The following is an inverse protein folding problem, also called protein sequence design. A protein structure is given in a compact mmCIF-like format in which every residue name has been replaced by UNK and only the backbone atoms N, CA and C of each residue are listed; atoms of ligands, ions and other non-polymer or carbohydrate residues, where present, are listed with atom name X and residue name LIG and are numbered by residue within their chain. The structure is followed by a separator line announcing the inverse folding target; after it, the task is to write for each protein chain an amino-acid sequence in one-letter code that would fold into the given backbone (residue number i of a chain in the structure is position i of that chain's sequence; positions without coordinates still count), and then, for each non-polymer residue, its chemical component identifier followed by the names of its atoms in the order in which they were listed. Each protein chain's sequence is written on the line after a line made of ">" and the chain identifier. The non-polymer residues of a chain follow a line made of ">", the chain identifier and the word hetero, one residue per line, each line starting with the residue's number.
data_IF_925479482639
#
_entry.id   IF_925479482639
#
_cell.length_a   1.000
_cell.length_b   1.000
_cell.length_c   1.000
_cell.angle_alpha   90.00
_cell.angle_beta   90.00
_cell.angle_gamma   90.00
#
_symmetry.space_group_name_H-M   'P 1'
#
loop_
_entity.id
_entity.type
_entity.pdbx_description
1 polymer ?
#
# COMPACT_ATOMS: atom_id res chain seq x y z
N UNK A 1 34.85 17.00 52.80
CA UNK A 1 34.78 16.05 51.10
C UNK A 1 35.80 14.93 51.32
N UNK A 2 35.17 13.45 51.43
CA UNK A 2 36.44 12.41 50.82
C UNK A 2 36.33 11.82 49.84
N UNK A 3 36.55 11.51 49.05
CA UNK A 3 36.56 10.40 47.54
C UNK A 3 37.09 9.00 48.19
N UNK A 4 36.04 8.25 48.24
CA UNK A 4 36.09 6.82 48.99
C UNK A 4 36.37 6.28 47.41
N UNK A 5 37.79 5.70 47.17
CA UNK A 5 37.90 4.82 45.86
C UNK A 5 37.33 3.60 46.20
N UNK A 6 36.57 3.12 45.59
CA UNK A 6 36.10 1.75 45.78
C UNK A 6 36.80 0.60 44.88
N UNK A 7 37.59 -0.32 45.50
CA UNK A 7 38.61 -1.17 45.33
C UNK A 7 37.84 -2.22 44.23
N UNK A 8 38.47 -2.12 43.05
CA UNK A 8 38.52 -3.15 41.67
C UNK A 8 38.70 -4.12 42.06
N UNK A 9 37.81 -5.04 42.90
CA UNK A 9 37.75 -6.95 42.95
C UNK A 9 36.87 -6.99 41.42
N UNK A 10 38.06 -8.03 41.08
CA UNK A 10 37.22 -8.94 40.06
C UNK A 10 36.21 -9.76 40.50
N UNK A 11 35.12 -9.51 40.09
CA UNK A 11 33.68 -10.57 40.56
C UNK A 11 34.06 -11.66 39.43
N UNK A 12 34.83 -12.51 40.71
CA UNK A 12 34.59 -13.94 39.97
C UNK A 12 35.39 -15.15 41.09
N UNK A 13 34.38 -16.28 41.14
CA UNK A 13 34.84 -17.22 42.39
C UNK A 13 35.83 -17.93 41.20
N UNK A 14 37.09 -18.68 41.86
CA UNK A 14 38.07 -19.12 41.98
C UNK A 14 37.74 -20.53 41.10
N UNK A 15 36.71 -20.69 41.56
CA UNK A 15 36.34 -22.38 40.85
C UNK A 15 35.83 -22.46 39.32
N UNK A 16 35.97 -21.82 38.51
CA UNK A 16 35.29 -22.18 37.24
C UNK A 16 34.08 -22.23 36.57
N UNK A 17 33.20 -21.16 36.88
CA UNK A 17 31.87 -21.29 37.08
C UNK A 17 31.51 -20.25 35.64
N UNK A 18 31.32 -20.69 34.91
CA UNK A 18 30.47 -19.92 33.76
C UNK A 18 29.74 -18.78 33.70
N UNK A 19 30.30 -17.25 33.25
CA UNK A 19 29.62 -16.60 33.36
C UNK A 19 28.45 -16.48 33.02
N UNK A 20 27.17 -16.54 33.97
CA UNK A 20 25.48 -16.13 33.45
C UNK A 20 25.84 -14.73 32.79
N UNK A 21 25.21 -14.30 31.98
CA UNK A 21 25.58 -13.13 31.25
C UNK A 21 24.51 -12.49 32.34
N UNK A 22 25.16 -11.40 33.21
CA UNK A 22 24.05 -10.30 33.89
C UNK A 22 23.65 -9.41 33.07
N UNK A 23 22.33 -9.59 32.75
CA UNK A 23 21.63 -8.90 31.96
C UNK A 23 21.84 -7.21 32.46
N UNK A 24 22.75 -6.49 32.08
CA UNK A 24 22.52 -4.75 32.35
C UNK A 24 21.01 -4.49 31.99
N UNK A 25 20.72 -3.34 32.51
CA UNK A 25 19.32 -2.48 31.81
C UNK A 25 19.84 -1.84 30.34
N UNK A 26 20.89 -1.46 30.46
CA UNK A 26 21.70 -0.85 29.36
C UNK A 26 22.33 -1.63 28.07
N UNK A 27 22.44 -2.74 28.41
CA UNK A 27 22.66 -3.76 27.28
C UNK A 27 21.58 -3.59 26.33
N UNK A 28 21.82 -3.70 24.91
CA UNK A 28 21.41 -4.11 23.29
C UNK A 28 20.67 -5.55 23.75
N UNK A 29 19.50 -5.63 24.04
CA UNK A 29 19.62 -7.13 24.10
C UNK A 29 19.12 -7.64 22.63
N UNK A 30 20.16 -8.27 21.79
CA UNK A 30 20.31 -9.14 20.41
C UNK A 30 18.92 -9.89 20.56
N UNK A 31 17.97 -9.36 20.19
CA UNK A 31 16.98 -10.41 20.05
C UNK A 31 17.16 -11.43 18.56
N UNK A 32 18.13 -12.29 18.30
CA UNK A 32 18.64 -13.07 17.34
C UNK A 32 18.21 -14.72 17.68
N UNK A 33 17.71 -15.40 16.78
CA UNK A 33 17.58 -16.85 17.05
C UNK A 33 16.02 -17.36 17.42
N UNK A 34 16.08 -18.89 17.79
CA UNK A 34 14.77 -19.22 17.37
C UNK A 34 13.55 -18.93 17.93
N UNK A 35 13.87 -18.57 19.14
CA UNK A 35 12.64 -18.00 20.07
C UNK A 35 12.56 -16.05 19.97
N UNK A 36 13.24 -15.93 19.65
CA UNK A 36 13.28 -13.77 19.40
C UNK A 36 12.00 -13.80 18.20
N UNK A 37 10.93 -13.38 19.47
CA UNK A 37 9.47 -13.35 18.81
C UNK A 37 9.48 -12.05 17.70
N UNK A 38 9.02 -11.98 16.94
CA UNK A 38 8.58 -10.40 15.67
C UNK A 38 7.13 -10.78 14.86
N UNK A 39 7.20 -9.84 13.91
CA UNK A 39 6.10 -9.61 13.70
C UNK A 39 5.95 -9.28 12.51
N UNK A 40 5.42 -9.49 11.19
CA UNK A 40 5.41 -9.17 9.93
C UNK A 40 6.27 -7.87 9.81
N UNK A 41 6.06 -6.73 10.22
CA UNK A 41 6.04 -5.41 10.01
C UNK A 41 7.70 -5.29 10.76
N UNK A 42 8.17 -5.72 11.80
CA UNK A 42 9.34 -5.84 12.39
C UNK A 42 9.71 -7.71 12.79
N UNK A 43 9.98 -8.01 11.78
CA UNK A 43 10.88 -9.36 11.61
C UNK A 43 12.17 -9.43 12.95
N UNK A 44 12.25 -10.27 13.39
CA UNK A 44 13.46 -10.50 14.22
C UNK A 44 14.77 -11.03 13.53
N UNK A 45 15.69 -10.34 13.87
CA UNK A 45 17.08 -10.92 13.16
C UNK A 45 17.78 -12.21 13.31
N UNK A 46 17.46 -12.58 11.95
CA UNK A 46 17.72 -14.46 12.00
C UNK A 46 19.05 -14.17 10.99
N UNK A 47 19.86 -15.26 10.95
CA UNK A 47 20.63 -15.28 10.65
C UNK A 47 21.06 -16.93 9.92
N UNK A 48 20.09 -17.90 10.57
CA UNK A 48 20.20 -19.09 10.18
C UNK A 48 18.79 -19.25 8.74
N UNK A 49 19.33 -19.89 7.65
CA UNK A 49 18.78 -19.98 6.58
C UNK A 49 16.83 -20.63 6.85
N UNK A 50 17.15 -21.97 7.35
CA UNK A 50 16.38 -23.03 7.60
C UNK A 50 15.49 -22.39 8.70
N UNK A 51 15.69 -21.26 9.68
CA UNK A 51 14.85 -20.49 10.68
C UNK A 51 14.49 -19.49 10.06
N UNK A 52 15.24 -18.73 8.92
CA UNK A 52 14.50 -17.95 8.05
C UNK A 52 13.30 -17.75 7.60
N UNK A 53 13.91 -19.12 6.84
CA UNK A 53 12.50 -19.69 6.13
C UNK A 53 11.23 -20.55 6.74
N UNK A 54 11.60 -20.34 7.92
CA UNK A 54 10.45 -21.31 8.94
C UNK A 54 9.78 -20.08 9.40
N UNK A 55 10.10 -18.80 10.06
CA UNK A 55 9.84 -17.72 10.27
C UNK A 55 8.85 -16.79 9.05
N UNK A 56 9.59 -16.61 8.13
CA UNK A 56 8.50 -15.99 6.97
C UNK A 56 6.96 -16.72 6.51
N UNK A 57 7.52 -18.40 6.56
CA UNK A 57 6.38 -19.09 6.46
C UNK A 57 5.04 -19.19 7.50
N UNK A 58 5.55 -19.29 8.64
CA UNK A 58 4.41 -19.30 10.00
C UNK A 58 4.27 -17.32 10.03
N UNK A 59 4.80 -16.61 9.86
CA UNK A 59 4.44 -15.33 10.45
C UNK A 59 3.19 -15.07 10.36
N UNK A 60 2.18 -14.57 10.89
CA UNK A 60 1.19 -14.05 10.72
C UNK A 60 0.81 -12.85 10.09
N UNK A 61 0.06 -13.00 8.99
CA UNK A 61 0.27 -11.46 8.80
C UNK A 61 -1.62 -11.45 8.36
N UNK A 62 -2.07 -9.78 8.93
CA UNK A 62 -3.09 -9.61 8.77
C UNK A 62 -3.58 -8.86 7.78
N UNK A 63 -5.03 -8.78 7.36
CA UNK A 63 -5.61 -8.13 5.95
C UNK A 63 -5.30 -7.40 5.38
N UNK A 64 -5.04 -6.17 6.30
CA UNK A 64 -4.74 -4.82 6.19
C UNK A 64 -3.18 -5.00 5.84
N UNK A 65 -2.58 -5.80 6.21
CA UNK A 65 -0.70 -5.88 5.43
C UNK A 65 -0.89 -6.15 4.41
N UNK A 66 -2.00 -7.02 3.61
CA UNK A 66 -1.78 -7.76 2.50
C UNK A 66 -2.82 -6.36 1.53
N UNK A 67 -4.23 -5.90 1.69
CA UNK A 67 -4.45 -4.69 1.25
C UNK A 67 -3.48 -3.81 0.79
N UNK A 68 -2.71 -3.43 1.78
CA UNK A 68 -1.66 -2.53 1.87
C UNK A 68 -0.66 -2.57 0.61
N UNK A 69 0.35 -4.21 0.62
CA UNK A 69 1.03 -4.89 -0.46
C UNK A 69 -0.12 -4.53 -1.62
N UNK A 70 -1.17 -4.46 -2.02
CA UNK A 70 -1.74 -4.87 -3.04
C UNK A 70 -1.97 -3.55 -3.39
N UNK A 71 -2.59 -2.61 -2.80
CA UNK A 71 -2.55 -1.30 -3.16
C UNK A 71 -1.09 -0.74 -3.73
N UNK A 72 0.01 -1.07 -3.08
CA UNK A 72 1.04 -0.06 -3.27
C UNK A 72 1.07 -0.70 -4.49
N UNK A 73 1.27 -2.50 -4.83
CA UNK A 73 1.83 -2.79 -6.06
C UNK A 73 0.83 -2.23 -7.23
N UNK A 74 -0.39 -1.82 -7.14
CA UNK A 74 -1.12 -1.26 -8.13
C UNK A 74 -0.52 0.31 -8.26
N UNK A 75 0.06 1.21 -7.23
CA UNK A 75 -0.02 2.32 -7.30
C UNK A 75 1.12 2.31 -8.15
N UNK A 76 2.70 0.97 -8.08
CA UNK A 76 3.30 0.67 -8.60
C UNK A 76 3.16 1.23 -10.15
N UNK A 77 2.32 0.13 -10.76
CA UNK A 77 1.76 -0.22 -12.18
C UNK A 77 1.35 0.66 -12.66
N UNK A 78 0.11 1.47 -12.40
CA UNK A 78 -0.06 3.42 -12.42
C UNK A 78 0.80 4.04 -12.83
N UNK A 79 2.12 3.98 -11.63
CA UNK A 79 3.47 5.35 -11.60
C UNK A 79 3.74 4.54 -13.33
N UNK A 80 4.33 3.61 -13.75
CA UNK A 80 4.77 2.92 -14.63
C UNK A 80 3.93 2.94 -16.18
N UNK A 81 2.84 2.99 -16.21
CA UNK A 81 2.06 3.31 -16.92
C UNK A 81 1.40 4.96 -17.30
N UNK A 82 1.59 5.74 -16.46
CA UNK A 82 1.77 6.93 -16.12
C UNK A 82 2.94 7.21 -17.49
N UNK A 83 4.56 6.82 -16.53
CA UNK A 83 5.69 7.16 -17.28
C UNK A 83 5.64 6.93 -18.46
N UNK A 84 5.27 5.76 -18.99
CA UNK A 84 5.34 5.46 -20.60
C UNK A 84 4.02 6.15 -20.98
N UNK A 85 3.38 6.99 -21.02
CA UNK A 85 2.47 8.07 -21.16
C UNK A 85 3.18 8.73 -21.24
N UNK A 86 3.89 9.40 -20.52
CA UNK A 86 5.04 10.80 -20.64
C UNK A 86 6.27 10.46 -21.57
N UNK A 87 6.15 9.15 -21.58
CA UNK A 87 7.36 9.16 -22.73
C UNK A 87 7.37 8.97 -24.06
N UNK A 88 5.87 8.54 -24.50
CA UNK A 88 5.24 8.71 -25.40
C UNK A 88 5.06 10.19 -25.97
N UNK A 89 4.51 10.57 -25.08
CA UNK A 89 4.49 12.49 -25.38
C UNK A 89 5.86 13.52 -25.50
N UNK A 90 6.89 12.97 -24.82
CA UNK A 90 8.09 13.45 -24.92
C UNK A 90 8.65 13.18 -26.73
N UNK A 91 8.74 11.72 -26.54
CA UNK A 91 9.24 11.59 -28.20
C UNK A 91 7.92 12.12 -29.44
N UNK A 92 6.78 12.01 -28.85
CA UNK A 92 5.59 12.51 -30.22
C UNK A 92 5.38 13.74 -29.46
N UNK A 93 5.37 14.72 -29.74
CA UNK A 93 4.78 15.74 -29.39
C UNK A 93 3.41 16.62 -29.77
N UNK A 94 2.40 16.95 -28.74
CA UNK A 94 1.28 17.12 -29.10
C UNK A 94 1.14 17.85 -30.09
N UNK A 95 0.04 17.56 -30.86
CA UNK A 95 -0.18 17.83 -32.70
C UNK A 95 -1.14 19.50 -32.52
N UNK A 96 0.09 20.56 -32.49
CA UNK A 96 -0.54 22.47 -31.90
C UNK A 96 -1.11 22.65 -33.12
N UNK A 97 -1.91 23.29 -33.12
CA UNK A 97 -2.74 24.54 -33.51
C UNK A 97 -1.68 25.62 -33.99
N UNK A 98 -1.35 26.15 -34.86
CA UNK A 98 -0.89 26.94 -36.04
C UNK A 98 -2.05 28.08 -35.47
N UNK A 99 -1.68 29.39 -35.14
CA UNK A 99 -2.84 30.47 -34.88
C UNK A 99 -3.93 30.24 -35.00
N UNK A 100 -5.16 30.10 -34.36
CA UNK A 100 -6.71 29.88 -34.43
C UNK A 100 -7.12 29.94 -35.63
N UNK A 101 -7.63 28.32 -36.59
CA UNK A 101 -8.81 29.37 -37.54
C UNK A 101 -9.50 29.47 -37.33
N UNK A 102 -9.98 31.02 -38.20
CA UNK A 102 -11.17 31.54 -38.01
C UNK A 102 -11.65 31.01 -38.87
N UNK A 103 -11.97 29.73 -39.40
CA UNK A 103 -12.59 29.16 -40.48
C UNK A 103 -13.77 27.81 -39.98
N UNK A 104 -12.90 27.35 -38.98
CA UNK A 104 -13.24 26.33 -38.40
C UNK A 104 -13.95 26.86 -36.80
N UNK A 105 -15.06 26.45 -35.81
CA UNK A 105 -16.04 26.93 -34.85
C UNK A 105 -15.66 26.51 -33.80
N UNK A 106 -14.31 25.27 -34.03
CA UNK A 106 -13.46 25.38 -32.57
C UNK A 106 -11.74 25.61 -32.64
N UNK A 107 -11.32 26.30 -34.10
CA UNK A 107 -10.57 26.53 -34.45
C UNK A 107 -9.11 25.52 -34.78
N UNK A 108 -9.57 24.32 -34.96
CA UNK A 108 -9.38 22.99 -35.80
C UNK A 108 -9.45 22.62 -36.52
N UNK A 109 -8.35 22.41 -37.55
CA UNK A 109 -8.83 21.92 -39.06
C UNK A 109 -8.82 20.31 -38.72
N UNK A 110 -9.22 19.51 -39.65
CA UNK A 110 -9.48 18.34 -39.69
C UNK A 110 -8.27 17.61 -39.31
N UNK A 111 -7.07 17.98 -40.25
CA UNK A 111 -5.92 17.52 -40.57
C UNK A 111 -5.30 17.19 -38.94
N UNK A 112 -5.40 18.77 -38.53
CA UNK A 112 -5.59 18.78 -36.96
C UNK A 112 -6.21 18.02 -36.13
N UNK A 113 -7.07 17.89 -36.05
CA UNK A 113 -8.17 16.97 -35.62
C UNK A 113 -8.00 14.88 -35.67
N UNK A 114 -7.44 14.62 -37.25
CA UNK A 114 -7.23 13.58 -37.11
C UNK A 114 -5.78 13.35 -36.51
N UNK A 115 -4.42 14.36 -36.42
CA UNK A 115 -3.31 14.14 -36.07
C UNK A 115 -3.44 13.37 -34.23
N UNK A 116 -4.44 14.46 -34.13
CA UNK A 116 -4.99 14.37 -32.29
C UNK A 116 -5.23 13.22 -32.10
N UNK A 117 -6.14 12.54 -33.19
CA UNK A 117 -6.66 11.18 -32.72
C UNK A 117 -5.70 10.13 -32.94
N UNK A 118 -5.01 10.10 -34.11
CA UNK A 118 -3.57 9.11 -34.24
C UNK A 118 -2.72 9.42 -32.87
N UNK A 119 -2.50 10.50 -32.66
CA UNK A 119 -1.42 10.79 -31.17
C UNK A 119 -2.43 10.04 -30.43
N UNK A 120 -3.86 10.36 -29.79
CA UNK A 120 -4.05 9.95 -28.26
C UNK A 120 -4.22 8.15 -28.84
N UNK A 121 -4.65 7.83 -29.73
CA UNK A 121 -4.65 6.22 -30.01
C UNK A 121 -3.00 5.77 -29.84
N UNK A 122 -1.86 6.47 -30.28
CA UNK A 122 -0.67 5.86 -30.14
C UNK A 122 0.01 5.88 -28.41
N UNK A 123 -0.52 7.00 -27.59
CA UNK A 123 -0.85 7.33 -26.05
C UNK A 123 -0.77 6.17 -25.46
N UNK A 124 -2.35 6.02 -26.00
CA UNK A 124 -3.10 5.39 -25.22
C UNK A 124 -2.99 3.60 -25.18
N UNK A 125 -2.35 3.30 -26.88
CA UNK A 125 -1.47 1.59 -26.94
C UNK A 125 -0.48 1.99 -25.98
N UNK A 126 0.41 2.96 -26.04
CA UNK A 126 1.71 2.67 -25.16
C UNK A 126 1.09 2.59 -23.55
N UNK A 127 0.44 2.98 -23.33
CA UNK A 127 -0.09 2.66 -21.93
C UNK A 127 -0.94 1.25 -21.79
N UNK A 128 -1.69 0.85 -22.76
CA UNK A 128 -2.18 -0.79 -22.99
C UNK A 128 -1.06 -1.96 -22.50
N UNK A 129 -0.17 -0.88 -23.70
CA UNK A 129 0.92 -2.25 -23.92
C UNK A 129 1.72 -2.37 -22.09
N UNK A 130 1.90 -1.54 -21.59
CA UNK A 130 2.26 -1.48 -19.97
C UNK A 130 1.63 -2.04 -19.39
N UNK A 131 0.27 -1.76 -19.41
CA UNK A 131 -0.48 -2.71 -18.68
C UNK A 131 -0.76 -4.13 -18.79
N UNK A 132 -0.63 -4.58 -19.77
CA UNK A 132 -0.58 -6.00 -20.46
C UNK A 132 0.45 -6.73 -19.40
N UNK A 133 1.92 -6.12 -18.88
CA UNK A 133 2.41 -6.65 -17.96
C UNK A 133 2.06 -6.87 -16.69
N UNK A 134 1.02 -6.10 -16.42
CA UNK A 134 0.41 -6.11 -15.17
C UNK A 134 0.06 -7.72 -14.63
N UNK A 135 0.67 -8.23 -13.49
CA UNK A 135 0.25 -9.14 -12.94
C UNK A 135 -0.93 -9.44 -11.82
N UNK A 136 -1.73 -10.46 -11.94
CA UNK A 136 -2.84 -10.18 -11.57
C UNK A 136 -2.79 -10.96 -9.77
N UNK A 137 -2.81 -9.70 -9.19
CA UNK A 137 -2.69 -10.54 -7.26
C UNK A 137 -4.23 -11.01 -7.01
N UNK A 138 -4.37 -12.24 -6.50
CA UNK A 138 -5.54 -12.99 -6.31
C UNK A 138 -5.24 -12.97 -5.36
N UNK A 139 -6.45 -12.68 -4.43
CA UNK A 139 -6.68 -12.30 -2.59
C UNK A 139 -5.99 -13.89 -2.42
N UNK A 140 -6.28 -14.82 -2.77
CA UNK A 140 -5.95 -16.66 -2.46
C UNK A 140 -4.59 -16.50 -2.28
N UNK A 141 -3.57 -15.72 -2.96
CA UNK A 141 -2.18 -15.83 -2.97
C UNK A 141 -1.54 -13.96 -2.21
N UNK A 142 -2.19 -13.09 -2.40
CA UNK A 142 -1.96 -12.34 -1.29
C UNK A 142 -1.17 -12.69 -0.11
N UNK A 143 -1.39 -12.66 0.89
CA UNK A 143 -0.81 -13.71 1.71
C UNK A 143 0.64 -13.84 1.41
N UNK A 144 1.11 -15.38 0.66
CA UNK A 144 1.97 -15.07 0.16
C UNK A 144 2.84 -14.83 -0.47
N UNK A 145 2.47 -14.02 -1.50
CA UNK A 145 3.19 -12.68 -1.91
C UNK A 145 4.08 -11.79 -1.10
N UNK A 146 3.26 -11.45 0.00
CA UNK A 146 3.44 -10.48 1.38
C UNK A 146 4.41 -11.29 2.10
N UNK A 147 4.37 -12.59 2.35
CA UNK A 147 5.31 -13.36 2.97
C UNK A 147 6.91 -13.61 2.17
N UNK A 148 6.64 -13.84 0.72
CA UNK A 148 8.20 -13.97 -0.08
C UNK A 148 8.49 -12.64 -0.10
N UNK A 149 7.31 -11.62 -0.45
CA UNK A 149 7.97 -9.87 -0.39
C UNK A 149 9.16 -9.55 0.98
N UNK A 150 8.18 -10.34 1.82
CA UNK A 150 9.09 -10.47 3.27
C UNK A 150 10.82 -10.42 3.19
N UNK A 151 10.30 -11.81 2.84
CA UNK A 151 12.07 -12.70 2.83
C UNK A 151 12.80 -11.55 1.86
N UNK A 152 12.24 -11.52 0.72
CA UNK A 152 13.15 -10.80 -0.04
C UNK A 152 13.70 -9.24 0.10
N UNK A 153 12.81 -8.51 0.71
CA UNK A 153 13.29 -7.46 1.44
C UNK A 153 14.51 -7.60 2.86
N UNK A 154 14.03 -8.46 3.60
CA UNK A 154 15.17 -8.84 4.66
C UNK A 154 15.93 -9.88 4.52
N UNK A 155 16.47 -10.49 3.27
CA UNK A 155 17.58 -11.42 3.00
C UNK A 155 18.84 -10.70 3.29
N UNK A 156 19.65 -9.63 3.60
CA UNK A 156 20.60 -8.92 4.00
C UNK A 156 20.79 -9.38 5.35
N UNK A 157 19.78 -9.96 5.79
CA UNK A 157 20.00 -10.31 7.52
C UNK A 157 20.76 -11.46 7.25
N UNK A 158 20.72 -12.31 6.17
CA UNK A 158 21.80 -13.69 5.92
C UNK A 158 22.86 -13.28 5.03
N UNK A 159 23.85 -14.24 5.33
CA UNK A 159 25.38 -14.28 4.95
C UNK A 159 25.21 -14.16 3.04
N UNK A 160 25.91 -14.08 2.16
CA UNK A 160 25.60 -13.53 1.27
C UNK A 160 25.46 -15.28 0.32
N UNK A 161 26.03 -16.41 0.88
CA UNK A 161 26.15 -17.34 0.18
C UNK A 161 24.45 -18.24 0.32
N UNK A 162 24.06 -18.20 2.07
CA UNK A 162 22.71 -18.12 2.62
C UNK A 162 21.58 -17.61 1.52
N UNK A 163 21.98 -16.12 1.34
CA UNK A 163 20.86 -15.01 1.00
C UNK A 163 21.25 -15.85 -0.76
N UNK A 164 21.96 -16.18 -1.21
CA UNK A 164 21.68 -16.87 -2.78
C UNK A 164 21.40 -17.87 -2.74
N UNK A 165 21.29 -18.87 -2.30
CA UNK A 165 20.36 -20.23 -2.11
C UNK A 165 19.34 -19.92 -1.58
N UNK A 166 18.64 -18.85 -0.74
CA UNK A 166 17.41 -18.55 -0.69
C UNK A 166 16.52 -17.73 -1.74
N UNK A 167 17.39 -17.17 -2.74
CA UNK A 167 17.10 -16.80 -4.02
C UNK A 167 16.70 -17.92 -5.16
N UNK A 168 17.22 -18.56 -4.73
CA UNK A 168 17.16 -20.05 -5.85
C UNK A 168 16.09 -21.14 -5.37
N UNK A 169 15.43 -20.49 -3.97
CA UNK A 169 14.97 -21.31 -3.98
C UNK A 169 13.31 -21.74 -4.25
N UNK A 170 12.40 -22.99 -4.57
CA UNK A 170 11.35 -23.09 -5.07
C UNK A 170 10.03 -22.48 -3.83
N UNK A 171 9.08 -22.05 -4.41
CA UNK A 171 7.88 -21.53 -3.94
C UNK A 171 7.00 -22.12 -4.49
N UNK A 172 5.57 -22.29 -3.34
CA UNK A 172 4.06 -22.32 -4.14
C UNK A 172 3.11 -21.60 -3.99
N UNK A 173 2.87 -20.49 -4.39
CA UNK A 173 1.66 -19.95 -3.76
C UNK A 173 -0.14 -20.60 -3.87
N UNK A 174 -0.60 -20.04 -2.95
CA UNK A 174 -2.08 -20.84 -3.02
C UNK A 174 -2.94 -20.73 -4.22
N UNK A 175 -2.79 -19.51 -5.83
CA UNK A 175 -2.82 -20.13 -6.88
C UNK A 175 -2.15 -20.97 -7.91
N UNK A 176 -1.66 -21.84 -6.91
CA UNK A 176 -1.13 -23.14 -8.46
C UNK A 176 0.48 -22.65 -8.99
N UNK A 177 0.98 -21.52 -8.56
CA UNK A 177 2.19 -20.46 -9.37
C UNK A 177 3.04 -21.48 -8.70
N UNK A 178 4.03 -21.86 -9.17
CA UNK A 178 5.56 -22.53 -8.98
C UNK A 178 6.40 -21.37 -9.32
N UNK A 179 7.53 -20.95 -8.58
CA UNK A 179 8.38 -20.37 -9.40
C UNK A 179 9.46 -20.13 -7.73
N UNK A 180 11.36 -19.92 -8.52
CA UNK A 180 11.91 -18.93 -7.11
C UNK A 180 12.01 -18.29 -6.15
N UNK A 181 12.07 -17.54 -5.79
CA UNK A 181 11.93 -15.98 -4.32
C UNK A 181 12.75 -15.00 -5.79
N UNK A 182 13.65 -15.45 -6.34
CA UNK A 182 14.01 -14.58 -7.17
C UNK A 182 13.17 -14.21 -8.44
N UNK A 183 12.24 -15.41 -8.83
CA UNK A 183 11.50 -15.02 -10.02
C UNK A 183 10.01 -14.54 -9.39
N UNK A 184 9.68 -14.89 -8.63
CA UNK A 184 8.58 -13.98 -7.70
C UNK A 184 9.24 -12.77 -7.52
N UNK A 185 10.29 -12.42 -7.00
CA UNK A 185 10.66 -10.75 -6.91
C UNK A 185 10.89 -10.58 -8.23
N UNK A 186 11.43 -10.52 -9.01
CA UNK A 186 10.86 -10.20 -10.56
C UNK A 186 10.19 -10.02 -11.30
N UNK A 187 9.31 -11.02 -11.07
CA UNK A 187 7.54 -11.13 -11.69
C UNK A 187 6.89 -9.91 -11.11
N UNK A 188 6.59 -9.90 -9.72
CA UNK A 188 5.99 -8.64 -9.17
C UNK A 188 7.00 -7.51 -8.65
N UNK A 189 7.98 -6.68 -8.97
CA UNK A 189 9.26 -6.14 -8.91
C UNK A 189 9.13 -5.78 -7.23
N UNK A 190 9.36 -6.66 -6.38
CA UNK A 190 9.60 -6.52 -4.95
C UNK A 190 10.12 -5.40 -4.88
N UNK A 191 11.39 -5.04 -5.40
CA UNK A 191 12.43 -4.33 -5.09
C UNK A 191 11.89 -2.42 -5.40
N UNK A 192 10.78 -2.07 -6.41
CA UNK A 192 10.43 -1.23 -6.88
C UNK A 192 9.25 -0.02 -5.66
N UNK A 193 8.54 -0.86 -5.49
CA UNK A 193 7.81 -0.57 -4.42
C UNK A 193 7.96 -0.96 -2.57
N UNK A 194 7.42 -0.17 -1.90
CA UNK A 194 7.90 -0.41 -0.45
C UNK A 194 6.21 -0.59 0.24
N UNK A 195 6.52 -1.74 0.97
CA UNK A 195 5.13 -1.15 1.99
C UNK A 195 5.44 -0.75 3.38
N UNK A 196 5.41 0.67 3.15
CA UNK A 196 5.02 1.93 3.52
C UNK A 196 3.50 1.65 4.02
N UNK A 197 3.86 1.44 5.55
CA UNK A 197 2.19 1.68 6.10
C UNK A 197 1.87 3.24 5.58
N UNK A 198 0.85 3.24 4.20
CA UNK A 198 0.32 4.61 4.05
C UNK A 198 -0.87 5.07 4.81
N UNK A 199 -0.03 5.56 6.06
CA UNK A 199 -0.59 6.26 7.04
C UNK A 199 -1.64 7.95 6.42
N UNK A 200 -0.61 8.19 5.28
CA UNK A 200 -1.58 9.77 4.72
C UNK A 200 -2.72 8.99 3.60
N UNK A 201 -2.79 7.84 2.82
CA UNK A 201 -4.07 7.09 2.55
C UNK A 201 -5.01 6.88 3.24
N UNK A 202 -4.40 6.03 4.21
CA UNK A 202 -5.38 5.84 6.01
C UNK A 202 -6.13 6.90 6.61
N UNK A 203 -5.27 8.05 6.53
CA UNK A 203 -5.74 9.52 7.00
C UNK A 203 -6.67 10.00 5.98
N UNK A 204 -6.48 10.20 5.21
CA UNK A 204 -7.59 10.24 3.96
C UNK A 204 -8.82 10.38 3.65
N UNK A 205 -9.13 8.05 3.73
CA UNK A 205 -9.46 7.75 3.86
C UNK A 205 -10.97 7.68 4.75
N UNK A 206 -10.31 7.77 6.38
CA UNK A 206 -10.92 7.82 7.12
C UNK A 206 -11.18 9.01 7.23
N UNK A 207 -10.74 10.24 6.58
CA UNK A 207 -11.48 11.23 6.48
C UNK A 207 -12.86 11.47 5.68
N UNK A 208 -12.05 11.04 4.21
CA UNK A 208 -13.56 10.39 3.31
C UNK A 208 -14.28 10.07 3.63
N UNK A 209 -14.07 9.21 4.65
CA UNK A 209 -15.70 8.05 5.50
C UNK A 209 -16.29 8.76 6.38
N UNK A 210 -15.48 9.49 6.87
CA UNK A 210 -16.44 10.87 7.98
C UNK A 210 -16.84 11.89 7.31
N UNK A 211 -16.41 12.57 6.24
CA UNK A 211 -17.15 13.10 5.54
C UNK A 211 -18.69 12.77 4.81
N UNK A 212 -18.25 11.43 4.17
CA UNK A 212 -19.64 10.29 3.78
C UNK A 212 -20.51 10.46 4.80
N UNK A 213 -19.76 9.78 6.03
CA UNK A 213 -21.13 9.83 7.49
C UNK A 213 -21.68 11.45 7.91
N UNK A 214 -20.72 12.77 7.37
CA UNK A 214 -21.70 14.21 8.08
C UNK A 214 -22.24 14.23 7.04
N UNK A 215 -22.05 13.78 5.48
CA UNK A 215 -23.31 14.24 4.39
C UNK A 215 -24.17 13.53 4.49
N UNK A 216 -24.01 12.05 4.94
CA UNK A 216 -25.32 11.39 4.66
C UNK A 216 -26.40 11.83 6.23
N UNK A 217 -25.57 12.29 7.12
CA UNK A 217 -26.21 12.57 8.40
C UNK A 217 -27.06 13.92 7.93
N UNK A 218 -26.72 14.82 7.26
CA UNK A 218 -27.03 16.10 6.83
C UNK A 218 -28.55 16.22 5.80
N UNK A 219 -28.13 15.07 4.60
CA UNK A 219 -29.22 14.73 3.90
C UNK A 219 -30.37 14.01 4.61
N UNK A 220 -30.43 12.92 5.82
CA UNK A 220 -30.93 12.38 6.25
C UNK A 220 -31.86 13.73 6.82
N UNK A 221 -31.44 14.71 8.07
CA UNK A 221 -31.84 15.63 8.28
C UNK A 221 -32.44 16.25 7.82
N UNK A 222 -31.68 16.96 6.55
CA UNK A 222 -32.90 17.64 5.38
C UNK A 222 -33.71 17.08 5.07
N UNK A 223 -33.50 15.86 4.82
CA UNK A 223 -35.05 14.84 4.36
C UNK A 223 -36.25 14.57 5.55
N UNK A 224 -36.11 15.28 6.84
CA UNK A 224 -36.25 15.29 8.29
C UNK A 224 -37.51 16.25 8.20
N UNK A 225 -36.67 17.62 7.63
CA UNK A 225 -36.84 19.16 7.98
C UNK A 225 -38.10 19.18 6.63
N UNK A 226 -37.90 18.31 5.32
CA UNK A 226 -38.69 18.58 3.97
C UNK A 226 -40.34 17.57 4.40
N UNK A 227 -40.10 16.65 5.13
CA UNK A 227 -41.44 15.65 5.62
C UNK A 227 -42.33 16.55 6.57
N UNK A 228 -41.24 17.53 7.38
CA UNK A 228 -42.29 18.12 8.50
C UNK A 228 -42.52 19.82 8.11
N UNK A 229 -42.22 19.99 6.75
CA UNK A 229 -42.25 21.31 6.31
C UNK A 229 -43.75 21.23 5.29
N UNK A 230 -43.83 19.74 4.93
CA UNK A 230 -45.01 19.57 4.14
C UNK A 230 -46.12 18.94 5.02
N UNK A 231 -45.77 18.61 5.83
CA UNK A 231 -47.09 18.20 7.33
C UNK A 231 -47.35 19.30 7.61
N UNK A 232 -46.40 20.32 7.78
CA UNK A 232 -47.16 21.78 8.31
C UNK A 232 -47.96 22.90 7.50
N UNK A 233 -47.79 22.48 5.90
CA UNK A 233 -48.42 23.13 5.00
C UNK A 233 -49.49 22.32 4.77
N UNK A 234 -49.55 21.09 4.98
CA UNK A 234 -50.64 20.43 4.87
C UNK A 234 -52.16 20.89 6.27
N UNK A 235 -51.31 21.10 7.29
CA UNK A 235 -52.20 21.51 8.55
C UNK A 235 -52.19 22.72 7.98
N UNK A 236 -52.07 23.67 7.83
CA UNK A 236 -52.35 25.39 7.86
C UNK A 236 -53.86 25.46 7.05
N UNK A 237 -53.57 24.19 5.66
CA UNK A 237 -54.76 24.55 4.55
C UNK A 237 -56.03 24.14 5.18
N UNK A 238 -55.55 23.02 5.77
CA UNK A 238 -56.93 22.32 6.28
C UNK A 238 -57.51 23.07 7.24
N UNK A 239 -57.40 23.76 8.53
CA UNK A 239 -57.88 24.89 9.06
C UNK A 239 -58.80 26.29 8.82
N UNK A 240 -57.81 26.61 7.45
CA UNK A 240 -58.66 27.67 6.95
C UNK A 240 -59.68 27.41 6.19
N UNK A 241 -60.27 26.11 5.66
CA UNK A 241 -61.86 25.55 4.94
C UNK A 241 -62.69 25.47 5.49
N UNK A 242 -62.77 24.88 7.16
CA UNK A 242 -63.75 25.03 7.86
C UNK A 242 -64.67 26.15 9.00
N UNK A 243 -63.98 27.40 8.81
CA UNK A 243 -64.73 28.58 9.32
C UNK A 243 -65.15 29.67 8.21
N UNK A 244 -65.20 29.70 7.06
CA UNK A 244 -66.10 30.30 5.80
C UNK A 244 -67.12 29.83 5.57
N UNK A 245 -68.22 29.49 6.49
CA UNK A 245 -69.48 29.59 6.38
C UNK A 245 -70.58 29.67 7.81
N UNK A 246 -70.78 31.04 7.68
CA UNK A 246 -72.19 31.44 8.57
C UNK A 246 -73.46 31.56 7.40
N UNK A 247 -74.25 31.39 6.62
CA UNK A 247 -75.76 31.90 6.21
C UNK A 247 -75.53 31.35 5.05
#
# INVERSE_FOLDING_TARGET
>A
MTVVEQPRAPAGDPNGGRFSAVIRPESPIELSGPNAGGTYRHPPRIKDVDEYVQFWASVTITDEDCETFGDNYLAHRDQQAGAASAAFGQANPWPQNAPKSKKYPDGVTPEIAEARRIWKQGRDMAVAEEREKDQVVYTVSSRDLCRLRGMWTFRWQLDKEDAALLEQQAFVLGDGRQGTLADFARMYEFDQYDVQYNAKKRAAEEEAARLARETAKATKDAAFWTKDSASYLGAINTNQVSQMNPY
#
